data_IF_047678258496
#
_entry.id   IF_047678258496
#
_cell.length_a   1.000
_cell.length_b   1.000
_cell.length_c   1.000
_cell.angle_alpha   90.00
_cell.angle_beta   90.00
_cell.angle_gamma   90.00
#
_symmetry.space_group_name_H-M   'P 1'
#
loop_
_entity.id
_entity.type
_entity.pdbx_description
1 polymer ?
#
# COMPACT_ATOMS: atom_id res chain seq x y z
N UNK A 1 12.28 2.98 -10.77
CA UNK A 1 11.10 3.58 -11.02
C UNK A 1 10.38 4.35 -9.86
N UNK A 2 10.51 6.14 -10.49
CA UNK A 2 10.34 6.74 -9.54
C UNK A 2 8.71 6.93 -9.15
N UNK A 3 7.88 6.32 -10.12
CA UNK A 3 6.59 6.64 -10.14
C UNK A 3 6.06 5.33 -9.92
N UNK A 4 4.65 4.95 -9.47
CA UNK A 4 3.98 3.74 -9.82
C UNK A 4 3.11 3.55 -8.79
N UNK A 5 2.71 2.53 -8.37
CA UNK A 5 1.24 2.14 -7.47
C UNK A 5 2.46 1.07 -6.31
N UNK A 6 2.28 1.51 -4.99
CA UNK A 6 2.28 0.41 -3.78
C UNK A 6 1.51 0.24 -2.96
N UNK A 7 0.90 -1.06 -2.91
CA UNK A 7 0.07 -1.35 -2.12
C UNK A 7 0.50 -2.20 -0.90
N UNK A 8 -0.32 -1.83 0.18
CA UNK A 8 -0.04 -2.53 1.36
C UNK A 8 -1.64 -2.91 2.02
N UNK A 9 -1.07 -4.70 1.89
CA UNK A 9 -2.78 -5.37 2.36
C UNK A 9 -2.62 -5.51 3.73
N UNK A 10 -3.95 -5.95 4.04
CA UNK A 10 -3.88 -6.75 5.52
C UNK A 10 -5.30 -6.29 5.98
N UNK A 11 -5.61 -7.15 7.23
CA UNK A 11 -6.79 -6.80 8.05
C UNK A 11 -7.11 -5.75 9.02
N UNK A 12 -7.91 -4.87 9.15
CA UNK A 12 -7.84 -3.61 10.26
C UNK A 12 -7.41 -4.38 11.19
N UNK A 13 -6.36 -3.48 11.73
CA UNK A 13 -5.39 -2.98 13.01
C UNK A 13 -4.36 -4.16 12.54
N UNK A 14 -3.86 -4.44 11.66
CA UNK A 14 -2.40 -5.19 11.00
C UNK A 14 -1.30 -4.79 10.93
N UNK A 15 -1.31 -3.05 11.23
CA UNK A 15 -0.14 -1.72 10.98
C UNK A 15 -0.21 -1.56 10.03
N UNK A 16 -1.17 -1.42 8.72
CA UNK A 16 -1.17 -0.80 7.34
C UNK A 16 -0.68 0.90 7.56
N UNK A 17 -1.49 1.72 8.23
CA UNK A 17 -1.58 3.07 8.23
C UNK A 17 0.30 2.79 8.77
N UNK A 18 0.28 2.62 9.87
CA UNK A 18 1.96 3.11 10.67
C UNK A 18 3.02 2.16 9.22
N UNK A 19 2.87 1.51 8.87
CA UNK A 19 3.68 1.17 7.46
C UNK A 19 3.71 2.36 6.14
N UNK A 20 3.03 2.48 6.30
CA UNK A 20 2.47 3.84 5.17
C UNK A 20 3.70 5.33 5.61
N UNK A 21 2.94 5.13 6.95
CA UNK A 21 4.00 6.68 7.91
C UNK A 21 4.98 6.49 7.48
N UNK A 22 5.61 4.87 8.31
CA UNK A 22 7.66 4.81 8.31
C UNK A 22 7.60 4.99 6.74
N UNK A 23 7.30 4.73 5.36
CA UNK A 23 7.54 4.85 4.10
C UNK A 23 7.48 6.34 3.99
N UNK A 24 6.81 6.96 4.48
CA UNK A 24 7.20 8.59 4.11
C UNK A 24 8.23 9.13 4.96
N UNK A 25 7.63 8.59 6.40
CA UNK A 25 9.36 9.18 6.48
C UNK A 25 10.49 8.75 6.19
N UNK A 26 10.75 7.82 5.77
CA UNK A 26 11.87 7.28 5.15
C UNK A 26 12.32 8.22 3.86
N UNK A 27 11.02 8.38 2.84
CA UNK A 27 11.20 9.23 1.73
C UNK A 27 10.79 10.44 1.83
N UNK A 28 10.55 11.30 3.19
CA UNK A 28 10.90 12.80 3.22
C UNK A 28 12.61 13.26 3.41
N UNK A 29 12.66 11.76 4.59
CA UNK A 29 14.50 12.30 4.76
C UNK A 29 15.33 11.99 4.07
N UNK A 30 15.18 11.05 2.96
CA UNK A 30 16.03 10.94 1.59
C UNK A 30 16.05 11.46 0.98
N UNK A 31 14.57 12.06 0.13
CA UNK A 31 14.80 12.86 -1.17
C UNK A 31 13.81 14.41 -0.75
N UNK A 32 13.44 14.63 0.11
CA UNK A 32 12.55 15.89 0.07
C UNK A 32 11.75 16.16 -0.80
N UNK A 33 10.44 15.16 -1.07
CA UNK A 33 9.97 14.94 -1.96
C UNK A 33 8.31 15.79 -1.33
N UNK A 34 7.63 16.49 -2.38
CA UNK A 34 6.50 17.21 -2.41
C UNK A 34 5.31 15.70 -1.87
N UNK A 35 4.96 15.57 -0.45
CA UNK A 35 4.04 14.58 -0.38
C UNK A 35 2.86 15.07 0.11
N UNK A 36 1.42 14.22 -0.40
CA UNK A 36 0.12 14.54 -0.31
C UNK A 36 -0.50 13.45 0.26
N UNK A 37 -1.27 13.41 1.36
CA UNK A 37 -2.11 12.31 2.28
C UNK A 37 -3.39 12.46 1.95
N UNK A 38 -4.43 11.57 1.68
CA UNK A 38 -5.81 11.65 1.94
C UNK A 38 -6.34 10.55 2.70
N UNK A 39 -6.58 11.07 3.72
CA UNK A 39 -7.13 9.85 4.74
C UNK A 39 -8.35 10.43 5.43
N UNK A 40 -9.08 8.94 6.19
CA UNK A 40 -9.89 8.78 6.42
C UNK A 40 -10.18 8.04 7.54
N UNK A 41 -10.24 8.81 9.08
CA UNK A 41 -9.39 10.03 9.02
C UNK A 41 -8.21 10.20 9.62
N UNK A 42 -7.37 11.55 9.68
CA UNK A 42 -5.89 11.34 9.87
C UNK A 42 -5.32 11.01 11.04
N UNK A 43 -4.53 9.89 10.95
CA UNK A 43 -4.38 9.09 12.21
C UNK A 43 -2.88 9.89 13.09
N UNK A 44 -2.04 10.32 12.52
CA UNK A 44 -0.94 10.87 13.08
C UNK A 44 -0.57 12.37 11.91
N UNK A 45 -0.58 13.13 12.71
CA UNK A 45 -0.02 14.75 12.45
C UNK A 45 1.46 14.25 11.66
N UNK A 46 1.79 15.31 10.51
CA UNK A 46 3.04 15.13 9.68
C UNK A 46 3.52 16.80 9.41
N UNK A 47 4.10 17.40 9.96
CA UNK A 47 4.85 18.64 9.43
C UNK A 47 5.17 18.76 7.91
N UNK A 48 5.76 17.88 7.31
CA UNK A 48 6.63 17.93 6.43
C UNK A 48 5.56 17.04 5.18
N UNK A 49 4.29 17.05 5.24
CA UNK A 49 3.19 16.67 4.03
C UNK A 49 1.90 17.10 4.17
N UNK A 50 1.11 17.89 3.10
CA UNK A 50 0.07 18.23 2.99
C UNK A 50 -1.13 17.00 3.20
N UNK A 51 -1.92 16.80 4.49
CA UNK A 51 -2.65 15.89 4.98
C UNK A 51 -4.04 16.36 4.45
N UNK A 52 -4.90 15.72 4.32
CA UNK A 52 -6.23 16.02 3.40
C UNK A 52 -7.15 15.07 4.33
N UNK A 53 -7.72 15.36 5.35
CA UNK A 53 -8.94 14.72 6.01
C UNK A 53 -10.02 14.92 4.99
N UNK A 54 -10.56 13.16 4.72
CA UNK A 54 -11.75 12.99 3.85
C UNK A 54 -13.02 12.89 5.13
N UNK A 55 -13.82 13.67 4.50
CA UNK A 55 -15.34 13.76 5.38
C UNK A 55 -16.30 13.54 4.03
N UNK A 56 -16.94 12.56 3.79
CA UNK A 56 -17.87 12.97 2.65
C UNK A 56 -19.30 13.75 2.86
N UNK A 57 -19.49 13.55 4.68
CA UNK A 57 -20.55 14.98 4.87
C UNK A 57 -20.99 15.93 4.48
N UNK A 58 -19.23 16.82 4.49
CA UNK A 58 -18.75 17.85 4.15
C UNK A 58 -18.70 18.15 2.51
N UNK A 59 -19.15 16.65 1.70
CA UNK A 59 -18.22 16.79 0.61
C UNK A 59 -17.01 16.60 -0.40
N UNK A 60 -15.94 16.19 0.90
CA UNK A 60 -14.50 16.32 0.92
C UNK A 60 -14.41 14.51 0.80
N UNK A 61 -14.58 14.31 -0.47
CA UNK A 61 -14.18 13.15 -1.14
C UNK A 61 -12.98 12.59 -1.58
N UNK A 62 -12.82 11.58 -1.36
CA UNK A 62 -11.03 10.39 -2.15
C UNK A 62 -11.30 11.21 -3.50
N UNK A 63 -12.16 10.86 -4.45
CA UNK A 63 -12.40 11.55 -5.77
C UNK A 63 -12.45 12.84 -6.16
N UNK A 64 -12.59 14.12 -5.44
CA UNK A 64 -12.64 15.34 -5.88
C UNK A 64 -11.67 15.99 -4.65
N UNK A 65 -10.89 15.49 -4.06
CA UNK A 65 -9.27 15.68 -3.71
C UNK A 65 -8.21 14.90 -4.55
N UNK A 66 -8.14 14.20 -4.94
CA UNK A 66 -7.60 13.74 -6.19
C UNK A 66 -7.58 14.40 -6.80
N UNK A 67 -8.41 14.62 -7.74
CA UNK A 67 -8.27 15.49 -8.79
C UNK A 67 -7.97 17.33 -8.34
N UNK A 68 -7.93 17.50 -7.29
CA UNK A 68 -7.35 19.04 -6.67
C UNK A 68 -5.92 18.45 -6.74
N UNK A 69 -5.21 17.88 -5.98
CA UNK A 69 -4.46 17.42 -5.11
C UNK A 69 -3.35 17.89 -6.41
N UNK A 70 -3.51 17.52 -7.67
CA UNK A 70 -3.01 17.25 -8.72
C UNK A 70 -2.72 18.33 -9.50
N UNK A 71 -2.88 19.31 -8.71
CA UNK A 71 -2.83 20.83 -9.26
C UNK A 71 -1.54 21.76 -8.19
N UNK A 72 -1.35 20.74 -7.58
CA UNK A 72 -0.18 20.81 -6.53
C UNK A 72 1.23 20.16 -6.42
N UNK A 73 1.02 19.78 -7.79
CA UNK A 73 2.57 19.19 -8.45
C UNK A 73 3.38 18.16 -7.45
N UNK A 74 2.45 17.22 -6.72
CA UNK A 74 2.97 16.22 -5.46
C UNK A 74 3.79 15.16 -6.40
N UNK A 75 4.53 14.46 -6.06
CA UNK A 75 5.66 13.63 -6.27
C UNK A 75 5.02 12.65 -5.70
N UNK A 76 4.55 12.71 -4.46
CA UNK A 76 4.18 11.22 -3.54
C UNK A 76 2.55 11.63 -3.18
N UNK A 77 1.80 10.87 -3.70
CA UNK A 77 0.40 10.40 -3.09
C UNK A 77 0.15 9.62 -2.40
N UNK A 78 -0.33 9.59 -1.30
CA UNK A 78 -0.77 8.83 -0.14
C UNK A 78 -2.24 8.68 0.01
N UNK A 79 -3.07 7.69 -0.50
CA UNK A 79 -4.29 7.25 -0.25
C UNK A 79 -4.59 6.02 0.66
N UNK A 80 -5.17 6.79 1.98
CA UNK A 80 -5.13 6.09 3.40
C UNK A 80 -5.79 4.40 2.65
N UNK A 81 -6.98 4.93 2.37
CA UNK A 81 -7.66 3.31 1.59
C UNK A 81 -8.03 3.45 0.62
N UNK A 82 -8.29 2.65 -0.30
CA UNK A 82 -9.04 1.92 -2.14
C UNK A 82 -9.97 1.19 -1.44
N UNK A 83 -11.02 1.63 -1.53
CA UNK A 83 -12.94 1.13 -1.06
C UNK A 83 -13.60 0.47 -2.25
N UNK A 84 -13.74 1.45 -2.88
CA UNK A 84 -14.32 1.73 -4.76
C UNK A 84 -13.67 2.10 -5.75
N UNK A 85 -14.53 1.64 -6.58
CA UNK A 85 -13.95 1.49 -7.93
C UNK A 85 -13.68 3.14 -8.34
N UNK A 86 -14.03 4.39 -8.33
CA UNK A 86 -13.24 5.64 -8.54
C UNK A 86 -12.51 6.00 -7.98
N UNK A 87 -12.31 5.59 -6.58
CA UNK A 87 -10.60 5.77 -5.81
C UNK A 87 -9.55 4.62 -6.68
N UNK A 88 -10.20 3.67 -6.89
CA UNK A 88 -9.15 2.78 -7.59
C UNK A 88 -8.51 3.29 -8.85
N UNK A 89 -9.57 3.87 -9.61
CA UNK A 89 -9.05 4.03 -10.68
C UNK A 89 -8.38 5.59 -10.82
N UNK A 90 -8.83 6.18 -10.37
CA UNK A 90 -8.03 7.96 -9.87
C UNK A 90 -6.85 7.27 -9.37
N UNK A 91 -6.56 6.29 -8.33
CA UNK A 91 -4.98 6.36 -7.87
C UNK A 91 -4.07 5.54 -8.67
N UNK A 92 -5.06 4.59 -9.83
CA UNK A 92 -3.70 4.20 -11.12
C UNK A 92 -4.13 5.47 -11.97
N UNK A 93 -4.54 6.16 -12.07
CA UNK A 93 -4.45 7.32 -12.72
C UNK A 93 -3.12 8.18 -13.04
N UNK A 94 -3.18 8.35 -10.98
CA UNK A 94 -2.00 9.12 -10.89
C UNK A 94 -0.78 8.36 -10.98
N UNK A 95 -0.77 7.30 -10.50
CA UNK A 95 0.07 6.48 -10.99
C UNK A 95 0.81 6.30 -12.15
N UNK A 96 -0.31 5.99 -13.78
CA UNK A 96 0.41 6.33 -14.46
C UNK A 96 0.80 7.58 -15.28
N UNK A 97 0.75 8.56 -14.65
CA UNK A 97 0.73 9.58 -15.32
C UNK A 97 2.52 10.25 -13.67
N UNK A 98 2.81 9.75 -13.76
CA UNK A 98 4.02 9.62 -13.15
C UNK A 98 4.36 10.24 -11.71
N UNK A 99 3.45 10.38 -10.88
CA UNK A 99 3.25 10.07 -9.24
C UNK A 99 3.50 8.74 -8.54
N UNK A 100 4.37 8.85 -7.70
CA UNK A 100 4.48 7.19 -6.92
C UNK A 100 2.81 7.64 -5.91
N UNK A 101 2.13 6.45 -5.75
CA UNK A 101 1.08 6.75 -5.02
C UNK A 101 1.32 5.29 -4.06
N UNK A 102 0.96 5.82 -3.40
CA UNK A 102 1.21 4.60 -1.58
C UNK A 102 -0.33 4.44 -1.39
N UNK A 103 -0.91 3.62 -1.12
CA UNK A 103 -2.26 2.82 -1.08
C UNK A 103 -2.45 1.67 0.19
N UNK A 104 -3.60 1.94 0.50
CA UNK A 104 -3.98 0.73 1.82
C UNK A 104 -5.13 -0.33 0.56
N UNK A 105 -5.32 -1.49 0.98
CA UNK A 105 -6.48 -2.15 0.86
C UNK A 105 -7.05 -3.68 1.54
N UNK A 106 -7.94 -4.15 1.68
CA UNK A 106 -8.09 -5.11 2.54
C UNK A 106 -8.38 -6.19 1.41
N UNK A 107 -6.83 -7.12 1.84
CA UNK A 107 -6.89 -8.24 1.07
C UNK A 107 -6.35 -9.27 2.25
N UNK A 108 -6.08 -10.54 2.04
CA UNK A 108 -5.60 -11.56 2.83
C UNK A 108 -4.05 -12.04 2.71
N UNK A 109 -3.58 -12.23 1.27
CA UNK A 109 -2.35 -12.01 0.85
C UNK A 109 -2.30 -10.99 -0.34
N UNK A 110 -0.85 -10.85 -0.79
CA UNK A 110 -0.87 -10.13 -2.27
C UNK A 110 -1.50 -10.79 -3.27
N UNK A 111 -1.70 -12.18 -3.73
CA UNK A 111 -2.16 -12.67 -4.40
C UNK A 111 -3.88 -11.77 -4.47
N UNK A 112 -4.28 -12.24 -3.73
CA UNK A 112 -5.28 -11.71 -3.63
C UNK A 112 -5.64 -10.29 -3.21
N UNK A 113 -4.69 -9.58 -3.24
CA UNK A 113 -4.45 -8.22 -3.17
C UNK A 113 -4.73 -7.67 -4.87
N UNK A 114 -3.57 -8.28 -5.92
CA UNK A 114 -4.15 -8.05 -7.59
C UNK A 114 -5.47 -8.29 -7.48
N UNK A 115 -5.99 -9.35 -7.55
CA UNK A 115 -7.42 -10.23 -7.46
C UNK A 115 -8.72 -8.70 -6.75
N UNK A 116 -8.72 -8.30 -5.90
CA UNK A 116 -8.99 -7.32 -5.05
C UNK A 116 -8.95 -5.85 -6.37
N UNK A 117 -7.62 -5.58 -6.74
CA UNK A 117 -7.90 -4.32 -7.63
C UNK A 117 -8.16 -4.55 -9.00
N UNK A 118 -8.58 -5.49 -9.54
CA UNK A 118 -9.05 -6.40 -10.51
C UNK A 118 -10.47 -6.08 -10.61
N UNK A 119 -11.10 -6.91 -9.48
CA UNK A 119 -12.72 -6.70 -8.89
C UNK A 119 -12.88 -5.15 -8.90
N UNK A 120 -12.25 -4.22 -8.39
CA UNK A 120 -12.45 -2.58 -8.50
C UNK A 120 -12.31 -1.94 -10.11
N UNK A 121 -12.17 -3.13 -10.81
CA UNK A 121 -12.55 -2.84 -12.40
C UNK A 121 -11.20 -2.15 -12.96
N UNK A 122 -10.02 -2.53 -12.34
CA UNK A 122 -8.33 -2.04 -12.63
C UNK A 122 -8.04 -3.36 -13.85
N UNK A 123 -7.32 -2.89 -15.51
CA UNK A 123 -6.89 -4.34 -15.81
C UNK A 123 -5.88 -4.41 -15.29
N UNK A 124 -5.62 -6.06 -15.53
CA UNK A 124 -4.61 -6.83 -15.30
C UNK A 124 -3.09 -5.83 -15.73
N UNK A 125 -3.60 -5.00 -17.07
CA UNK A 125 -2.33 -4.54 -18.62
C UNK A 125 -1.91 -3.26 -17.28
N UNK A 126 -3.09 -2.43 -17.07
CA UNK A 126 -2.46 -1.61 -16.51
C UNK A 126 -2.29 -1.81 -15.04
N UNK A 127 -2.11 -2.52 -14.44
CA UNK A 127 -1.61 -3.05 -12.88
C UNK A 127 -0.29 -3.07 -13.36
N UNK A 128 0.21 -4.20 -14.49
CA UNK A 128 1.54 -4.61 -14.85
C UNK A 128 2.22 -3.59 -15.17
N UNK A 129 1.71 -2.56 -15.58
CA UNK A 129 2.37 -0.82 -15.98
C UNK A 129 2.87 -0.41 -14.86
N UNK A 130 1.97 -0.42 -14.25
CA UNK A 130 2.04 0.56 -12.47
C UNK A 130 2.43 0.06 -11.85
N UNK A 131 2.44 -1.44 -11.26
CA UNK A 131 2.90 -1.99 -9.59
C UNK A 131 3.54 -1.76 -9.80
N UNK A 132 4.44 -1.73 -8.30
CA UNK A 132 5.74 -1.21 -8.07
C UNK A 132 6.10 -2.67 -7.12
N UNK A 133 5.76 -3.16 -5.71
CA UNK A 133 5.54 -4.26 -5.30
C UNK A 133 3.99 -4.24 -4.14
N UNK A 134 3.68 -5.29 -3.78
CA UNK A 134 2.55 -5.43 -2.98
C UNK A 134 3.05 -6.06 -1.49
N UNK A 135 2.64 -5.43 -0.36
CA UNK A 135 3.22 -5.96 0.77
C UNK A 135 2.09 -6.25 1.36
N UNK A 136 1.87 -7.59 1.93
CA UNK A 136 0.29 -8.09 2.83
C UNK A 136 0.99 -7.76 4.01
N UNK A 137 0.24 -7.39 4.88
CA UNK A 137 0.09 -7.46 6.94
C UNK A 137 -0.80 -8.30 7.70
N UNK A 138 -0.28 -9.23 8.52
CA UNK A 138 -0.65 -9.65 9.99
C UNK A 138 -0.41 -8.96 10.97
N UNK A 139 -0.96 -9.00 11.44
CA UNK A 139 -0.67 -8.85 13.25
C UNK A 139 -0.85 -10.32 13.87
N UNK A 140 0.39 -10.62 14.75
CA UNK A 140 0.54 -11.94 15.71
C UNK A 140 0.98 -11.68 16.88
N UNK A 141 0.86 -12.58 17.78
CA UNK A 141 1.07 -12.58 19.35
C UNK A 141 2.47 -13.56 18.88
N UNK A 142 3.35 -13.64 19.86
CA UNK A 142 4.50 -14.92 20.16
C UNK A 142 3.57 -15.28 21.75
N UNK A 143 4.25 -16.08 22.17
CA UNK A 143 3.69 -17.14 23.18
C UNK A 143 4.00 -16.32 24.95
N UNK A 144 4.98 -15.40 24.52
CA UNK A 144 5.19 -14.23 25.58
C UNK A 144 3.96 -13.38 25.71
N UNK A 145 2.99 -13.24 24.38
CA UNK A 145 2.29 -12.10 24.30
C UNK A 145 2.43 -10.71 23.47
N UNK A 146 3.82 -10.71 23.11
CA UNK A 146 4.68 -9.28 22.34
C UNK A 146 3.59 -9.81 21.14
N UNK A 147 3.66 -8.03 20.45
CA UNK A 147 2.95 -8.54 19.00
C UNK A 147 4.28 -8.16 18.44
N UNK A 148 4.04 -8.88 16.76
CA UNK A 148 4.91 -8.62 15.72
C UNK A 148 4.43 -8.58 14.64
N UNK A 149 4.49 -8.28 13.49
CA UNK A 149 3.97 -8.26 12.06
C UNK A 149 4.87 -8.79 11.48
N UNK A 150 3.94 -10.34 10.84
CA UNK A 150 3.80 -11.27 9.77
C UNK A 150 3.43 -10.48 8.64
N UNK A 151 4.79 -10.75 7.51
CA UNK A 151 4.63 -9.51 6.10
C UNK A 151 4.91 -10.70 5.29
N UNK A 152 4.13 -10.51 4.01
CA UNK A 152 4.60 -11.34 2.69
C UNK A 152 4.66 -9.73 1.61
N UNK A 153 5.70 -10.55 0.41
CA UNK A 153 5.80 -9.11 -0.41
C UNK A 153 6.21 -9.75 -1.64
N UNK A 154 5.63 -9.23 -2.57
CA UNK A 154 5.77 -9.39 -4.01
C UNK A 154 6.19 -8.34 -4.68
N UNK A 155 7.89 -8.10 -5.08
CA UNK A 155 8.20 -7.04 -6.12
C UNK A 155 8.14 -7.19 -7.44
N UNK A 156 8.15 -5.95 -8.12
CA UNK A 156 7.41 -5.68 -9.41
C UNK A 156 8.18 -6.91 -10.11
N UNK A 157 9.28 -7.19 -10.43
CA UNK A 157 10.24 -8.38 -11.05
C UNK A 157 9.28 -9.89 -10.57
N UNK A 158 8.75 -10.45 -9.58
CA UNK A 158 7.35 -11.28 -9.45
C UNK A 158 6.27 -11.07 -9.80
N UNK A 159 6.13 -9.19 -9.92
CA UNK A 159 4.51 -9.34 -10.28
C UNK A 159 4.29 -9.23 -11.99
N UNK A 160 5.74 -8.77 -12.45
CA UNK A 160 6.13 -9.06 -13.73
C UNK A 160 5.81 -10.51 -14.84
N UNK A 161 6.75 -11.31 -13.47
CA UNK A 161 6.16 -13.07 -13.83
C UNK A 161 4.71 -13.48 -13.27
N UNK A 162 4.02 -12.71 -13.11
CA UNK A 162 2.65 -12.88 -12.93
C UNK A 162 1.83 -13.07 -13.51
N UNK A 163 1.64 -11.52 -13.94
CA UNK A 163 1.02 -11.02 -15.26
C UNK A 163 1.61 -11.87 -16.75
N UNK A 164 2.57 -12.15 -16.67
CA UNK A 164 3.24 -13.46 -18.34
C UNK A 164 2.81 -14.68 -17.54
N UNK A 165 1.88 -14.85 -16.61
CA UNK A 165 1.45 -16.58 -16.15
C UNK A 165 2.74 -17.19 -15.86
N UNK A 166 3.78 -16.76 -15.57
CA UNK A 166 5.24 -17.55 -15.11
C UNK A 166 5.07 -18.02 -13.44
N UNK A 167 5.59 -18.86 -13.52
CA UNK A 167 6.03 -19.37 -11.86
C UNK A 167 6.74 -18.50 -10.94
N UNK A 168 6.20 -17.71 -9.90
CA UNK A 168 6.71 -16.65 -9.19
C UNK A 168 7.20 -17.51 -8.11
N UNK A 169 8.35 -17.15 -7.35
CA UNK A 169 8.59 -17.11 -6.63
C UNK A 169 9.27 -15.93 -5.17
N UNK A 170 8.19 -15.48 -4.35
CA UNK A 170 8.28 -14.09 -3.81
C UNK A 170 8.22 -14.38 -2.18
N UNK A 171 8.58 -13.53 -1.48
CA UNK A 171 8.37 -13.44 0.22
C UNK A 171 7.10 -13.68 0.86
N UNK A 172 6.44 -14.85 0.95
CA UNK A 172 5.66 -15.57 1.41
C UNK A 172 5.50 -15.66 2.74
N UNK A 173 4.12 -15.56 3.56
CA UNK A 173 3.99 -15.72 4.56
C UNK A 173 4.60 -17.16 5.33
N UNK A 174 4.24 -18.08 4.65
CA UNK A 174 5.67 -19.08 5.09
C UNK A 174 6.65 -19.02 5.16
N UNK A 175 7.42 -18.61 4.08
CA UNK A 175 8.79 -18.00 4.11
C UNK A 175 8.95 -16.36 4.98
N UNK A 176 8.14 -16.22 5.78
CA UNK A 176 8.15 -15.26 6.49
C UNK A 176 8.15 -15.33 8.12
N UNK A 177 7.63 -16.21 8.26
CA UNK A 177 7.10 -17.49 9.81
C UNK A 177 8.45 -18.29 9.93
N UNK A 178 9.14 -18.79 8.46
CA UNK A 178 10.28 -19.76 8.82
C UNK A 178 11.48 -18.51 9.81
N UNK A 179 11.43 -17.53 8.42
CA UNK A 179 12.47 -16.49 9.42
C UNK A 179 12.04 -16.01 10.63
N UNK A 180 10.86 -16.05 10.95
CA UNK A 180 10.65 -15.34 11.96
C UNK A 180 10.93 -16.44 13.55
N UNK A 181 10.72 -17.82 13.05
CA UNK A 181 11.02 -18.42 13.71
C UNK A 181 13.10 -19.07 14.00
N UNK A 182 13.45 -18.80 12.97
CA UNK A 182 15.27 -18.83 12.97
C UNK A 182 15.50 -17.36 13.71
N UNK A 183 14.58 -16.86 13.86
CA UNK A 183 15.10 -15.30 14.77
C UNK A 183 14.61 -15.38 16.08
N UNK A 184 14.07 -16.66 16.32
CA UNK A 184 13.67 -17.12 17.90
C UNK A 184 12.09 -16.09 18.32
N UNK A 185 12.00 -15.40 17.55
CA UNK A 185 10.81 -14.45 17.38
C UNK A 185 8.89 -15.71 17.96
N UNK A 186 9.49 -16.58 17.06
CA UNK A 186 8.20 -17.47 17.15
C UNK A 186 8.74 -19.02 17.62
N UNK A 187 8.14 -19.41 18.57
CA UNK A 187 8.63 -21.12 19.00
C UNK A 187 8.67 -21.97 17.72
N UNK A 188 9.03 -23.08 17.61
CA UNK A 188 8.72 -24.47 17.24
C UNK A 188 7.53 -24.88 17.64
N UNK A 189 6.32 -24.59 17.01
CA UNK A 189 5.38 -25.86 16.92
C UNK A 189 4.79 -26.33 15.82
#
# INVERSE_FOLDING_TARGET
>A
KDSGLFVISGATGSGKSTTLYAILDAINKMYKKNIITLEDPIEINKDYCLQIEIDDRKGISYHESLKQILRHDPDVIMVGEVRDEKTAQLALTCALTGHLVLTTIHASNCINTIKRLENLNISSLDLEDVLLGIMTQKMRFNDKKEVFILSEYIDQKNLLKYFDRKKIDYYDFSKAACTLKNVGVLNEK
#
